data_IF_783389439061
#
_entry.id   IF_783389439061
#
_cell.length_a   1.000
_cell.length_b   1.000
_cell.length_c   1.000
_cell.angle_alpha   90.00
_cell.angle_beta   90.00
_cell.angle_gamma   90.00
#
_symmetry.space_group_name_H-M   'P 1'
#
loop_
_entity.id
_entity.type
_entity.pdbx_description
1 polymer ?
#
# COMPACT_ATOMS: atom_id res chain seq x y z
N UNK A 1 -3.16 23.69 3.74
CA UNK A 1 -3.88 23.99 2.77
C UNK A 1 -4.33 23.00 1.66
N UNK A 2 -5.52 22.87 1.81
CA UNK A 2 -6.71 21.40 0.80
C UNK A 2 -6.46 22.39 -0.44
N UNK A 3 -5.47 22.12 -1.67
CA UNK A 3 -5.46 22.12 -2.94
C UNK A 3 -6.29 21.40 -3.78
N UNK A 4 -7.60 21.61 -3.74
CA UNK A 4 -8.59 21.01 -4.63
C UNK A 4 -7.72 21.00 -5.88
N UNK A 5 -6.92 19.90 -6.16
CA UNK A 5 -6.57 19.68 -7.78
C UNK A 5 -7.95 19.78 -8.77
N UNK A 6 -8.44 20.40 -9.46
CA UNK A 6 -9.06 20.35 -10.30
C UNK A 6 -8.79 18.91 -11.37
N UNK A 7 -9.94 18.14 -10.86
CA UNK A 7 -10.02 16.37 -11.53
C UNK A 7 -10.34 16.37 -13.27
N UNK A 8 -9.17 15.66 -14.17
CA UNK A 8 -9.34 15.92 -15.38
C UNK A 8 -10.07 14.94 -15.90
N UNK A 9 -10.99 15.78 -16.89
CA UNK A 9 -12.02 14.78 -17.63
C UNK A 9 -12.06 13.92 -18.07
N UNK A 10 -12.30 12.77 -17.59
CA UNK A 10 -12.58 11.32 -18.04
C UNK A 10 -13.38 11.43 -19.20
N UNK A 11 -13.30 11.10 -20.49
CA UNK A 11 -14.25 10.81 -21.54
C UNK A 11 -15.04 9.24 -21.17
N UNK A 12 -16.59 9.52 -21.18
CA UNK A 12 -17.32 8.15 -20.53
C UNK A 12 -17.20 7.23 -21.60
N UNK A 13 -17.61 6.13 -21.54
CA UNK A 13 -17.45 4.93 -22.03
C UNK A 13 -18.55 5.09 -22.70
N UNK A 14 -18.61 4.97 -24.34
CA UNK A 14 -20.01 4.81 -25.03
C UNK A 14 -20.36 3.36 -25.34
N UNK A 15 -21.51 3.29 -24.94
CA UNK A 15 -22.20 1.42 -24.50
C UNK A 15 -22.14 0.97 -26.45
N UNK A 16 -21.12 -0.11 -26.66
CA UNK A 16 -21.10 -0.97 -27.86
C UNK A 16 -19.62 -0.09 -28.95
N UNK A 17 -18.93 0.71 -28.03
CA UNK A 17 -17.77 1.34 -28.94
C UNK A 17 -16.59 0.32 -28.10
N UNK A 18 -15.47 0.23 -28.42
CA UNK A 18 -14.03 -0.15 -27.89
C UNK A 18 -13.48 1.41 -27.57
N UNK A 19 -13.86 2.23 -26.04
CA UNK A 19 -12.96 3.21 -26.42
C UNK A 19 -11.29 2.69 -26.05
N UNK A 20 -10.83 3.18 -27.24
CA UNK A 20 -8.78 3.12 -26.98
C UNK A 20 -8.21 4.48 -26.39
N UNK A 21 -8.12 3.64 -25.44
CA UNK A 21 -7.17 4.25 -24.69
C UNK A 21 -6.09 4.09 -24.34
N UNK A 22 -4.98 5.56 -24.79
CA UNK A 22 -3.64 5.18 -25.00
C UNK A 22 -2.70 4.53 -23.60
N UNK A 23 -1.68 3.73 -23.56
CA UNK A 23 -1.20 3.56 -22.42
C UNK A 23 -0.60 4.34 -21.31
N UNK A 24 -0.50 5.59 -22.11
CA UNK A 24 -0.53 7.30 -20.94
C UNK A 24 -1.65 7.66 -20.79
N UNK A 25 -2.58 7.12 -21.03
CA UNK A 25 -4.07 7.90 -20.71
C UNK A 25 -4.30 6.58 -19.00
N UNK A 26 -4.12 5.00 -19.54
CA UNK A 26 -4.31 4.89 -18.07
C UNK A 26 -3.77 4.64 -17.06
N UNK A 27 -2.02 4.95 -17.25
CA UNK A 27 -1.54 5.32 -16.24
C UNK A 27 -1.81 6.48 -15.60
N UNK A 28 -2.19 7.54 -16.24
CA UNK A 28 -2.43 9.14 -15.43
C UNK A 28 -3.88 8.99 -14.94
N UNK A 29 -4.87 8.18 -15.58
CA UNK A 29 -6.27 8.63 -15.10
C UNK A 29 -6.98 7.03 -13.84
N UNK A 30 -6.08 6.49 -14.40
CA UNK A 30 -6.40 4.88 -14.23
C UNK A 30 -5.43 4.73 -12.03
N UNK A 31 -4.50 4.69 -12.72
CA UNK A 31 -3.12 4.70 -11.79
C UNK A 31 -3.03 5.91 -10.82
N UNK A 32 -2.93 7.22 -11.34
CA UNK A 32 -2.39 8.28 -9.98
C UNK A 32 -4.62 8.38 -9.19
N UNK A 33 -5.27 8.36 -9.90
CA UNK A 33 -6.50 8.41 -8.82
C UNK A 33 -6.85 7.03 -8.17
N UNK A 34 -6.46 5.68 -8.62
CA UNK A 34 -6.17 4.97 -8.02
C UNK A 34 -5.54 4.81 -6.57
N UNK A 35 -4.05 5.15 -6.92
CA UNK A 35 -3.18 5.71 -5.88
C UNK A 35 -4.00 6.98 -4.76
N UNK A 36 -4.45 8.32 -5.29
CA UNK A 36 -4.76 8.79 -4.50
C UNK A 36 -6.37 8.56 -3.74
N UNK A 37 -6.52 7.36 -4.43
CA UNK A 37 -8.26 7.46 -3.43
C UNK A 37 -7.53 6.21 -2.64
N UNK A 38 -6.60 5.37 -2.84
CA UNK A 38 -6.31 4.43 -1.64
C UNK A 38 -4.96 4.23 -0.95
N UNK A 39 -4.44 5.55 -1.18
CA UNK A 39 -3.13 6.16 -0.35
C UNK A 39 -3.99 6.31 0.99
N UNK A 40 -2.87 5.55 1.67
CA UNK A 40 -3.39 5.99 3.63
C UNK A 40 -2.32 7.34 3.83
N UNK A 41 -3.06 8.07 3.72
CA UNK A 41 -2.32 9.39 3.83
C UNK A 41 -2.04 9.87 5.35
N UNK A 42 -2.74 9.35 6.02
CA UNK A 42 -2.41 9.02 7.75
C UNK A 42 -0.78 8.34 7.99
N UNK A 43 -0.34 9.19 8.64
CA UNK A 43 0.92 8.85 9.06
C UNK A 43 1.36 7.67 10.05
N UNK A 44 1.60 6.52 9.67
CA UNK A 44 1.57 4.75 9.57
C UNK A 44 2.32 4.73 11.07
N UNK A 45 1.66 5.32 12.37
CA UNK A 45 2.12 5.32 13.65
C UNK A 45 0.92 3.79 14.15
N UNK A 46 1.50 3.34 13.75
CA UNK A 46 2.40 1.71 14.10
C UNK A 46 2.67 2.17 15.56
N UNK A 47 2.43 2.18 16.45
CA UNK A 47 3.20 1.92 17.47
C UNK A 47 3.39 0.48 17.74
N UNK A 48 4.18 -0.26 16.95
CA UNK A 48 4.49 -1.74 17.71
C UNK A 48 4.96 -1.90 18.70
N UNK A 49 3.42 -2.59 19.79
CA UNK A 49 4.34 -2.88 21.02
C UNK A 49 5.27 -3.34 21.55
N UNK A 50 6.08 -2.78 22.37
CA UNK A 50 7.68 -3.40 22.24
C UNK A 50 7.18 -4.85 23.12
N UNK A 51 8.21 -5.74 22.64
CA UNK A 51 7.94 -7.16 23.11
C UNK A 51 8.07 -6.91 24.70
N UNK A 52 7.38 -7.90 25.17
CA UNK A 52 7.37 -8.05 26.86
C UNK A 52 8.61 -8.50 27.15
N UNK A 53 9.06 -8.64 28.60
CA UNK A 53 10.56 -9.27 28.41
C UNK A 53 10.07 -10.87 28.91
N UNK A 54 9.14 -11.62 28.76
CA UNK A 54 8.42 -12.74 28.84
C UNK A 54 8.65 -13.43 27.33
N UNK A 55 8.02 -12.53 26.17
CA UNK A 55 8.33 -12.84 24.90
C UNK A 55 9.31 -12.89 24.56
N UNK A 56 10.31 -11.52 24.28
CA UNK A 56 11.80 -11.88 24.08
C UNK A 56 12.36 -12.91 25.04
N UNK A 57 12.36 -13.22 26.24
CA UNK A 57 12.82 -14.86 26.74
C UNK A 57 12.62 -15.84 25.51
N UNK A 58 11.37 -15.64 25.39
CA UNK A 58 10.93 -17.27 24.39
C UNK A 58 11.45 -17.27 23.19
N UNK A 59 11.98 -15.97 22.38
CA UNK A 59 12.48 -15.63 21.48
C UNK A 59 13.94 -16.20 21.58
N UNK A 60 14.59 -15.47 22.62
CA UNK A 60 15.97 -16.00 22.71
C UNK A 60 16.14 -17.80 23.00
N UNK A 61 14.93 -18.44 23.96
CA UNK A 61 14.99 -19.84 23.56
C UNK A 61 14.77 -20.68 22.25
N UNK A 62 13.92 -19.54 21.65
CA UNK A 62 14.05 -20.35 20.26
C UNK A 62 15.37 -19.98 19.06
N UNK A 63 15.89 -19.41 19.43
CA UNK A 63 16.89 -18.89 19.17
C UNK A 63 17.86 -19.79 19.28
N UNK A 64 17.65 -19.86 20.76
CA UNK A 64 19.28 -20.79 21.29
C UNK A 64 19.16 -22.59 20.74
N UNK A 65 18.24 -22.30 20.79
CA UNK A 65 17.56 -24.28 20.21
C UNK A 65 17.63 -23.87 18.46
N UNK A 66 17.31 -23.15 17.99
CA UNK A 66 17.40 -23.05 16.45
C UNK A 66 19.25 -23.07 15.90
N UNK A 67 19.91 -22.56 16.82
CA UNK A 67 21.30 -22.30 16.74
C UNK A 67 22.09 -23.55 16.65
N UNK A 68 21.41 -24.61 17.50
CA UNK A 68 21.73 -25.77 18.05
C UNK A 68 21.30 -27.01 17.01
N UNK A 69 20.47 -26.57 16.31
CA UNK A 69 19.90 -27.16 14.84
C UNK A 69 20.29 -27.11 13.47
N UNK A 70 21.04 -26.05 13.03
CA UNK A 70 20.76 -25.33 12.29
C UNK A 70 22.50 -26.43 11.55
N UNK A 71 22.17 -27.60 10.60
CA UNK A 71 22.54 -28.46 9.69
C UNK A 71 23.05 -27.68 8.35
#
# INVERSE_FOLDING_TARGET
METTKELEHIPPMKKGQLNIYKPSDIKRWGVERFLEATAVHDPFLLEFPEFTEEENRRMDELLAEGDKGAV
#
